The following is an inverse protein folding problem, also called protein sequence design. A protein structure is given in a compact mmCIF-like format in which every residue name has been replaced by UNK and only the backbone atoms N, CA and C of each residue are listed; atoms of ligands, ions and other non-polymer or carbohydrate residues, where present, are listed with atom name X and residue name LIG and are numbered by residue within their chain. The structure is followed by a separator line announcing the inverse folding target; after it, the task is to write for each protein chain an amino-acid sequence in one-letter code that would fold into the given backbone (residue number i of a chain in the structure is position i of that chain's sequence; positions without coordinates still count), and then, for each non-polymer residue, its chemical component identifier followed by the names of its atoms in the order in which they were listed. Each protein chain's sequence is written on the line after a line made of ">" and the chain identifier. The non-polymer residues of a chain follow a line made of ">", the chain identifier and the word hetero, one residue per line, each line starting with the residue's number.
data_IF_594486423628
#
_entry.id   IF_594486423628
#
_cell.length_a   1.000
_cell.length_b   1.000
_cell.length_c   1.000
_cell.angle_alpha   90.00
_cell.angle_beta   90.00
_cell.angle_gamma   90.00
#
_symmetry.space_group_name_H-M   'P 1'
#
loop_
_entity.id
_entity.type
_entity.pdbx_description
1 polymer ?
#
# COMPACT_ATOMS: atom_id res chain seq x y z
N UNK A 1 -1.51 13.62 -8.52
CA UNK A 1 -2.22 13.89 -10.23
C UNK A 1 -3.72 13.61 -9.53
N UNK A 2 -4.93 13.91 -10.51
CA UNK A 2 -6.14 13.84 -10.30
C UNK A 2 -6.72 13.48 -11.83
N UNK A 3 -7.72 12.86 -12.16
CA UNK A 3 -8.46 12.53 -12.79
C UNK A 3 -9.99 12.06 -13.04
N UNK A 4 -10.33 12.41 -13.95
CA UNK A 4 -12.14 12.73 -14.04
C UNK A 4 -12.79 11.00 -14.33
N UNK A 5 -13.04 10.54 -13.62
CA UNK A 5 -13.85 9.32 -14.27
C UNK A 5 -14.97 9.70 -15.04
N UNK A 6 -15.49 8.57 -16.76
CA UNK A 6 -16.15 9.21 -17.01
C UNK A 6 -17.99 9.48 -16.45
N UNK A 7 -18.09 8.91 -14.87
CA UNK A 7 -19.32 8.75 -14.10
C UNK A 7 -19.31 10.68 -13.67
N UNK A 8 -18.13 11.00 -14.10
CA UNK A 8 -17.90 12.49 -13.53
C UNK A 8 -17.11 12.66 -12.05
N UNK A 9 -17.00 11.60 -11.64
CA UNK A 9 -15.70 11.68 -10.53
C UNK A 9 -14.74 11.81 -10.35
N UNK A 10 -13.74 12.18 -9.09
CA UNK A 10 -12.68 12.70 -9.15
C UNK A 10 -11.52 11.12 -8.53
N UNK A 11 -10.88 10.94 -9.40
CA UNK A 11 -9.48 10.00 -8.76
C UNK A 11 -8.28 10.23 -8.62
N UNK A 12 -7.75 9.74 -7.19
CA UNK A 12 -6.73 11.03 -7.32
C UNK A 12 -5.50 9.53 -7.19
N UNK A 13 -4.55 9.52 -7.43
CA UNK A 13 -3.19 9.07 -7.95
C UNK A 13 -2.43 9.92 -7.12
N UNK A 14 -1.77 9.41 -6.41
CA UNK A 14 -0.22 9.20 -5.34
C UNK A 14 0.60 8.26 -5.34
N UNK A 15 1.92 8.93 -5.09
CA UNK A 15 2.70 7.76 -4.51
C UNK A 15 3.09 7.57 -3.26
N UNK A 16 3.49 6.57 -2.49
CA UNK A 16 3.59 6.51 -1.08
C UNK A 16 5.32 6.96 -0.66
N UNK A 17 4.94 8.02 0.32
CA UNK A 17 6.79 7.82 1.12
C UNK A 17 7.41 7.04 1.64
N UNK A 18 6.57 5.64 1.49
CA UNK A 18 7.57 4.57 2.56
C UNK A 18 8.62 4.09 1.86
N UNK A 19 9.37 4.12 0.55
CA UNK A 19 9.85 4.89 -0.35
C UNK A 19 11.42 5.44 -0.31
N UNK A 20 11.01 6.58 0.71
CA UNK A 20 12.15 7.89 1.56
C UNK A 20 11.82 7.41 3.04
N UNK A 21 11.67 6.35 3.75
CA UNK A 21 11.32 6.86 5.08
C UNK A 21 11.81 8.02 6.23
N UNK A 22 10.92 8.20 6.69
CA UNK A 22 10.73 9.42 7.78
C UNK A 22 10.48 8.99 8.77
N UNK A 23 11.04 9.03 10.51
CA UNK A 23 10.58 8.61 11.98
C UNK A 23 10.37 9.86 12.20
N UNK A 24 10.89 10.70 12.07
CA UNK A 24 10.76 12.65 12.29
C UNK A 24 10.35 13.57 12.28
N UNK A 25 9.25 14.62 12.32
CA UNK A 25 8.83 15.52 11.65
C UNK A 25 9.87 16.33 10.39
N UNK A 26 11.09 16.75 11.35
CA UNK A 26 12.15 17.14 10.57
C UNK A 26 12.86 16.58 9.06
N UNK A 27 13.14 14.93 9.58
CA UNK A 27 12.83 13.92 8.46
C UNK A 27 11.94 13.79 7.09
N UNK A 28 10.63 14.04 7.67
CA UNK A 28 9.21 14.23 6.72
C UNK A 28 9.13 15.22 6.00
N UNK A 29 9.74 16.23 6.54
CA UNK A 29 9.84 18.11 5.82
C UNK A 29 10.92 17.79 5.44
N UNK A 30 12.45 17.19 4.97
CA UNK A 30 13.59 17.28 4.74
C UNK A 30 12.90 16.02 3.07
N UNK A 31 12.19 14.74 3.41
CA UNK A 31 11.51 14.28 2.39
C UNK A 31 10.83 14.54 1.03
N UNK A 32 9.87 15.72 1.81
CA UNK A 32 9.10 16.65 0.45
C UNK A 32 10.48 17.21 -0.47
N UNK A 33 11.37 18.09 0.30
CA UNK A 33 12.21 18.60 -0.32
C UNK A 33 12.92 17.91 -1.44
N UNK A 34 13.77 16.51 -0.96
CA UNK A 34 14.62 15.89 -1.28
C UNK A 34 14.42 15.02 -2.64
N UNK A 35 13.11 14.61 -2.26
CA UNK A 35 11.84 13.37 -3.22
C UNK A 35 10.83 13.71 -4.06
N UNK A 36 10.35 14.38 -2.68
CA UNK A 36 8.70 14.62 -3.47
C UNK A 36 8.68 15.76 -4.71
N UNK A 37 8.97 17.15 -4.40
CA UNK A 37 9.68 17.98 -5.19
C UNK A 37 10.17 17.93 -6.60
N UNK A 38 11.54 17.04 -6.32
CA UNK A 38 11.70 16.23 -7.65
C UNK A 38 11.38 15.23 -8.19
N UNK A 39 10.56 14.69 -7.87
CA UNK A 39 9.63 13.41 -8.59
C UNK A 39 8.27 14.22 -9.38
N UNK A 40 8.31 15.58 -8.57
CA UNK A 40 7.11 16.24 -9.61
C UNK A 40 7.48 16.96 -10.64
N UNK A 41 8.82 17.78 -10.59
CA UNK A 41 9.40 18.50 -11.11
C UNK A 41 9.28 17.54 -12.53
N UNK A 42 9.91 16.24 -12.19
CA UNK A 42 10.14 15.29 -13.46
C UNK A 42 9.27 15.40 -14.32
N UNK A 43 7.66 14.70 -13.66
CA UNK A 43 6.69 15.02 -13.82
C UNK A 43 6.09 16.18 -15.26
N UNK A 44 7.00 17.37 -14.84
CA UNK A 44 6.26 18.24 -15.12
C UNK A 44 4.95 18.92 -14.80
N UNK A 45 4.64 18.54 -14.07
CA UNK A 45 3.21 18.86 -13.13
C UNK A 45 3.46 19.95 -12.25
N UNK A 46 2.51 20.84 -12.05
CA UNK A 46 2.19 22.18 -10.66
C UNK A 46 1.64 21.38 -9.58
N UNK A 47 1.20 20.23 -9.44
CA UNK A 47 0.51 19.48 -8.36
C UNK A 47 0.71 17.60 -8.24
N UNK A 48 1.07 17.24 -7.21
CA UNK A 48 1.21 15.78 -7.14
C UNK A 48 0.66 15.36 -5.97
N UNK A 49 0.07 14.07 -6.05
CA UNK A 49 -0.44 13.53 -4.80
C UNK A 49 0.71 13.00 -3.81
N UNK A 50 0.92 12.69 -2.50
CA UNK A 50 1.66 12.28 -1.74
C UNK A 50 0.84 11.44 -0.92
N UNK A 51 1.26 10.22 -0.92
CA UNK A 51 0.78 9.24 0.40
C UNK A 51 1.97 9.13 1.60
N UNK A 52 1.49 10.21 2.24
CA UNK A 52 2.16 10.16 3.50
C UNK A 52 2.53 8.83 4.60
N UNK A 53 3.65 8.59 4.80
CA UNK A 53 3.98 7.40 6.16
C UNK A 53 4.33 8.40 6.85
N UNK A 54 3.88 8.46 7.97
CA UNK A 54 4.12 9.31 9.46
C UNK A 54 3.89 8.00 10.42
N UNK A 55 5.35 8.15 10.67
CA UNK A 55 5.74 7.01 12.23
C UNK A 55 5.19 7.82 13.40
N UNK A 56 4.71 6.84 14.40
CA UNK A 56 4.05 7.43 15.23
C UNK A 56 4.94 8.74 15.90
N UNK A 57 6.24 9.09 16.27
CA UNK A 57 6.41 9.92 17.05
C UNK A 57 6.33 11.21 15.65
N UNK A 58 6.71 11.24 14.58
CA UNK A 58 5.99 12.56 13.72
C UNK A 58 4.94 12.76 13.91
N UNK A 59 3.81 11.70 13.71
CA UNK A 59 2.43 11.70 14.01
C UNK A 59 2.48 12.51 15.15
N UNK A 60 2.40 12.16 16.12
CA UNK A 60 2.33 12.28 17.52
C UNK A 60 2.97 14.15 17.56
N UNK A 61 3.93 14.65 17.00
CA UNK A 61 4.65 15.68 17.03
C UNK A 61 3.40 16.91 15.93
N UNK A 62 2.88 16.37 15.07
CA UNK A 62 1.72 16.97 14.86
C UNK A 62 0.33 16.89 14.98
N UNK A 63 0.29 16.19 15.94
CA UNK A 63 -1.14 15.93 17.09
C UNK A 63 -0.73 16.72 17.55
N UNK A 64 0.22 17.16 18.60
CA UNK A 64 0.70 17.48 19.64
C UNK A 64 1.16 18.88 19.72
N UNK A 65 1.19 19.64 18.32
CA UNK A 65 1.63 20.72 17.88
C UNK A 65 0.80 21.47 16.83
N UNK A 66 -0.52 22.71 16.72
CA UNK A 66 -0.93 22.98 15.81
C UNK A 66 0.37 23.76 14.65
N UNK A 67 1.26 24.18 15.49
CA UNK A 67 1.98 25.39 14.55
C UNK A 67 3.04 23.91 13.54
N UNK A 68 3.06 23.17 14.58
CA UNK A 68 4.04 21.83 13.17
C UNK A 68 3.15 21.85 12.00
N UNK A 69 1.67 21.34 12.74
CA UNK A 69 0.76 20.90 11.16
C UNK A 69 0.69 22.20 10.52
N UNK A 70 0.61 23.17 10.78
CA UNK A 70 0.73 24.66 9.91
C UNK A 70 2.07 24.58 9.09
N UNK A 71 3.12 24.11 10.03
CA UNK A 71 3.83 24.19 9.14
C UNK A 71 4.27 23.41 7.70
N UNK A 72 3.79 21.72 8.18
CA UNK A 72 3.79 20.85 7.39
C UNK A 72 2.48 21.26 5.88
N UNK A 73 1.85 21.83 6.40
CA UNK A 73 0.80 22.00 5.37
C UNK A 73 1.56 23.32 4.27
N UNK A 74 1.98 24.03 4.97
CA UNK A 74 3.21 25.13 3.81
C UNK A 74 3.96 24.81 3.74
N UNK A 75 4.39 23.76 3.81
CA UNK A 75 6.02 22.78 3.13
C UNK A 75 4.90 22.16 1.69
N UNK A 76 3.86 21.31 2.20
CA UNK A 76 3.19 20.76 0.95
C UNK A 76 2.57 21.64 -0.11
N UNK A 77 2.24 22.70 0.81
CA UNK A 77 2.02 23.64 -0.76
C UNK A 77 2.98 24.70 -1.05
N UNK A 78 3.76 24.82 -0.49
CA UNK A 78 4.87 25.96 -1.36
C UNK A 78 5.62 24.91 -2.19
N UNK A 79 5.73 23.45 -2.29
CA UNK A 79 6.29 22.27 -3.39
C UNK A 79 5.73 21.71 -4.08
N UNK A 80 4.26 22.25 -4.18
CA UNK A 80 3.00 21.84 -5.42
C UNK A 80 2.55 20.26 -4.89
N UNK A 81 2.64 19.74 -3.20
CA UNK A 81 2.20 18.71 -2.80
C UNK A 81 0.77 18.88 -2.16
N UNK A 82 0.02 17.72 -2.46
CA UNK A 82 -1.08 17.33 -1.94
C UNK A 82 -1.32 15.89 -1.03
N UNK A 83 -2.24 15.83 -0.42
CA UNK A 83 -2.30 14.89 0.90
C UNK A 83 -3.61 14.55 0.97
N UNK A 84 -4.13 13.13 0.31
CA UNK A 84 -5.27 12.76 -0.04
C UNK A 84 -5.52 11.14 0.65
N UNK A 85 -4.29 10.43 1.04
CA UNK A 85 -4.30 9.37 1.61
C UNK A 85 -3.07 9.38 2.42
N UNK A 86 -2.75 8.25 3.34
CA UNK A 86 -1.85 7.85 4.58
C UNK A 86 -1.49 6.62 3.95
N UNK A 87 -0.11 6.21 4.72
CA UNK A 87 -0.47 4.95 5.14
C UNK A 87 0.35 4.64 6.46
N UNK A 88 -0.30 4.25 7.28
CA UNK A 88 -0.28 4.01 8.62
C UNK A 88 -0.13 2.65 9.09
N UNK A 89 1.14 1.99 7.83
CA UNK A 89 1.27 0.98 7.94
C UNK A 89 3.25 1.12 7.40
N UNK A 90 4.24 1.07 7.87
CA UNK A 90 4.52 0.41 9.56
C UNK A 90 4.14 1.15 10.46
N UNK A 91 4.19 0.97 11.66
CA UNK A 91 3.67 2.10 12.90
C UNK A 91 4.69 2.77 13.27
N UNK A 92 6.27 1.96 13.05
CA UNK A 92 7.89 2.96 13.25
C UNK A 92 8.82 1.75 12.63
N UNK A 93 10.48 2.24 12.65
CA UNK A 93 11.18 1.35 12.44
C UNK A 93 11.40 1.01 10.49
N UNK A 94 10.48 1.23 9.93
CA UNK A 94 10.63 1.01 8.44
C UNK A 94 12.06 1.21 7.77
N UNK A 95 12.54 2.14 8.37
CA UNK A 95 14.27 2.79 8.31
C UNK A 95 15.23 1.40 8.52
N UNK A 96 14.83 0.54 9.24
CA UNK A 96 15.64 0.08 10.63
C UNK A 96 16.59 -1.07 8.89
N UNK A 97 18.02 -1.84 9.43
CA UNK A 97 18.61 -2.26 8.88
C UNK A 97 17.38 -4.06 8.90
N UNK A 98 17.15 -4.37 9.72
CA UNK A 98 16.17 -5.49 10.01
C UNK A 98 14.74 -5.27 10.56
N UNK A 99 13.37 -5.62 9.69
CA UNK A 99 12.48 -5.31 9.97
C UNK A 99 11.48 -6.25 9.85
N UNK A 100 11.33 -7.53 8.96
CA UNK A 100 10.88 -9.07 8.81
C UNK A 100 10.24 -8.67 9.79
N UNK A 101 9.33 -9.62 11.09
CA UNK A 101 8.30 -9.50 11.85
C UNK A 101 7.52 -8.34 12.55
N UNK A 102 8.97 -7.77 13.17
CA UNK A 102 8.78 -6.36 13.85
C UNK A 102 7.86 -5.52 13.02
N UNK A 103 7.71 -5.37 12.11
CA UNK A 103 6.95 -4.20 11.52
C UNK A 103 5.39 -4.78 11.48
N UNK A 104 4.89 -6.05 11.86
CA UNK A 104 3.49 -5.83 11.83
C UNK A 104 3.38 -5.38 13.52
N UNK A 105 3.91 -5.09 14.09
CA UNK A 105 3.86 -4.16 15.61
C UNK A 105 3.76 -3.01 15.67
N UNK A 106 2.86 -2.48 16.51
CA UNK A 106 1.62 -2.90 17.21
C UNK A 106 0.60 -3.50 16.30
N UNK A 107 -0.15 -4.74 16.52
CA UNK A 107 -1.37 -4.91 15.46
C UNK A 107 -2.88 -4.57 16.02
N UNK A 108 -4.08 -5.02 14.99
CA UNK A 108 -5.24 -4.77 15.65
C UNK A 108 -5.62 -5.07 17.56
N UNK A 109 -4.89 -6.11 17.67
CA UNK A 109 -4.73 -6.44 19.10
C UNK A 109 -4.25 -5.39 20.26
N UNK A 110 -3.76 -4.55 19.65
CA UNK A 110 -2.38 -3.48 20.60
C UNK A 110 -3.72 -2.15 20.53
N UNK A 111 -3.54 -2.16 21.85
CA UNK A 111 -4.53 -1.01 21.39
C UNK A 111 -3.41 0.68 21.33
N UNK A 112 -1.95 0.62 20.84
CA UNK A 112 -1.55 1.62 20.63
C UNK A 112 -2.26 1.49 18.62
N UNK A 113 -2.25 0.79 18.19
CA UNK A 113 -2.71 0.63 16.86
C UNK A 113 -4.17 1.35 16.58
N UNK A 114 -4.85 1.30 17.40
CA UNK A 114 -6.15 2.17 17.24
C UNK A 114 -5.75 3.81 17.81
N UNK A 115 -5.30 4.01 18.54
CA UNK A 115 -4.47 5.32 18.87
C UNK A 115 -3.79 5.52 17.67
N UNK A 116 -3.05 5.34 17.09
CA UNK A 116 -2.23 5.86 15.75
C UNK A 116 -3.19 6.03 14.84
N UNK A 117 -4.19 5.00 14.40
CA UNK A 117 -4.81 5.19 13.35
C UNK A 117 -5.67 6.89 13.63
N UNK A 118 -6.19 6.43 14.89
CA UNK A 118 -7.05 7.59 15.40
C UNK A 118 -6.44 9.02 15.05
N UNK A 119 -5.05 9.25 15.55
CA UNK A 119 -4.21 10.25 15.26
C UNK A 119 -4.13 10.73 13.86
N UNK A 120 -3.66 9.32 12.89
CA UNK A 120 -3.60 9.72 11.39
C UNK A 120 -5.21 10.09 10.67
N UNK A 121 -6.20 9.45 11.07
CA UNK A 121 -7.38 10.28 10.73
C UNK A 121 -7.48 11.94 10.99
N UNK A 122 -7.43 12.27 12.01
CA UNK A 122 -7.61 13.54 12.54
C UNK A 122 -6.04 14.56 12.02
N UNK A 123 -5.54 14.28 11.81
CA UNK A 123 -4.29 14.68 10.80
C UNK A 123 -4.49 14.84 9.23
N UNK A 124 -5.15 13.63 8.66
CA UNK A 124 -5.51 13.93 7.16
C UNK A 124 -6.55 14.60 7.25
N UNK A 125 -7.59 14.19 8.32
CA UNK A 125 -8.92 15.72 7.50
C UNK A 125 -8.18 16.98 7.41
N UNK A 126 -6.99 17.31 8.66
CA UNK A 126 -6.43 18.79 8.61
C UNK A 126 -5.41 19.07 7.13
N UNK A 127 -5.09 18.08 6.72
CA UNK A 127 -4.11 18.16 5.91
C UNK A 127 -4.81 17.86 4.08
N UNK A 128 -6.12 17.35 4.11
CA UNK A 128 -6.81 17.40 3.07
C UNK A 128 -6.73 18.90 2.19
N UNK A 129 -6.69 18.90 1.06
CA UNK A 129 -7.15 20.17 0.12
C UNK A 129 -8.39 20.52 0.23
N UNK A 130 -8.48 22.05 0.31
CA UNK A 130 -10.05 22.57 1.20
C UNK A 130 -10.89 22.14 -0.62
N UNK A 131 -10.95 21.50 -1.44
CA UNK A 131 -11.61 20.81 -2.70
C UNK A 131 -11.60 20.04 -2.01
N UNK A 132 -11.30 19.23 -1.15
CA UNK A 132 -11.84 17.25 -1.63
C UNK A 132 -12.15 17.13 0.21
N UNK A 133 -13.09 16.35 -0.04
CA UNK A 133 -13.89 15.81 1.49
C UNK A 133 -14.00 14.61 1.64
N UNK A 134 -12.83 13.66 0.97
CA UNK A 134 -13.07 12.63 1.44
C UNK A 134 -11.36 11.98 1.22
N UNK A 135 -10.88 11.23 2.50
CA UNK A 135 -9.45 10.97 2.74
C UNK A 135 -9.12 9.45 2.54
N UNK A 136 -8.36 8.71 2.29
CA UNK A 136 -8.18 7.35 2.96
C UNK A 136 -6.59 7.04 3.80
N UNK A 137 -7.27 5.85 4.67
CA UNK A 137 -5.46 5.69 4.96
C UNK A 137 -5.76 4.15 5.07
N UNK A 138 -4.65 3.31 4.43
CA UNK A 138 -4.16 2.26 4.56
C UNK A 138 -3.65 2.09 5.87
N UNK A 139 -3.51 0.39 6.46
CA UNK A 139 -3.20 -0.26 7.12
C UNK A 139 -2.86 -1.68 7.52
N UNK A 140 -2.22 -1.85 8.20
CA UNK A 140 -1.95 -3.54 8.47
C UNK A 140 -2.96 -4.36 8.67
N UNK A 141 -3.64 -5.68 8.36
CA UNK A 141 -4.87 -6.12 8.36
C UNK A 141 -5.45 -6.03 9.83
N UNK A 142 -5.07 -7.44 10.56
CA UNK A 142 -5.35 -7.53 11.59
C UNK A 142 -4.03 -7.85 12.22
N UNK A 143 -3.74 -8.98 12.10
CA UNK A 143 -2.90 -9.47 13.16
C UNK A 143 -1.53 -10.45 12.07
N UNK A 144 -0.68 -10.67 12.38
CA UNK A 144 0.04 -11.85 12.02
C UNK A 144 -0.63 -13.42 12.47
N UNK A 145 -0.55 -14.36 11.89
CA UNK A 145 -1.46 -15.45 11.94
C UNK A 145 -0.86 -16.54 12.97
N UNK A 146 0.05 -15.63 13.39
CA UNK A 146 0.67 -16.32 14.62
C UNK A 146 1.25 -15.65 16.09
N UNK A 147 0.82 -15.69 17.18
CA UNK A 147 -0.19 -16.14 17.44
C UNK A 147 -1.65 -15.26 17.53
N UNK A 148 -2.72 -16.02 16.88
CA UNK A 148 -4.33 -15.18 16.69
C UNK A 148 -5.39 -15.79 16.84
N UNK A 149 -5.70 -15.65 18.20
CA UNK A 149 -6.70 -16.78 18.82
C UNK A 149 -7.89 -15.97 19.07
N UNK A 150 -9.34 -16.67 19.52
CA UNK A 150 -10.54 -15.83 19.26
C UNK A 150 -10.62 -14.69 20.31
N UNK A 151 -9.62 -14.30 21.85
CA UNK A 151 -9.77 -13.45 22.41
C UNK A 151 -9.06 -12.67 21.35
N UNK A 152 -7.99 -12.38 20.58
CA UNK A 152 -7.29 -11.32 19.90
C UNK A 152 -8.02 -11.11 18.74
N UNK A 153 -9.04 -11.63 18.00
CA UNK A 153 -10.07 -12.00 16.97
C UNK A 153 -10.98 -10.39 17.66
N UNK A 154 -11.40 -11.08 18.96
CA UNK A 154 -12.49 -9.88 19.27
C UNK A 154 -12.04 -8.77 19.93
N UNK A 155 -10.54 -8.45 19.96
CA UNK A 155 -10.23 -7.55 20.27
C UNK A 155 -9.40 -6.42 19.45
N UNK A 156 -9.21 -7.43 18.34
CA UNK A 156 -9.26 -6.27 17.13
C UNK A 156 -10.51 -5.71 16.48
N UNK A 157 -11.72 -6.90 16.57
CA UNK A 157 -12.96 -6.18 16.22
C UNK A 157 -13.33 -5.27 16.93
N UNK A 158 -13.22 -5.21 18.28
CA UNK A 158 -13.87 -3.77 19.35
C UNK A 158 -12.98 -2.63 18.82
N UNK A 159 -11.60 -2.89 18.17
CA UNK A 159 -10.63 -1.73 18.03
C UNK A 159 -11.12 -1.25 16.92
N UNK A 160 -11.22 -1.79 16.11
CA UNK A 160 -12.03 -1.71 14.59
C UNK A 160 -13.37 -0.63 14.80
N UNK A 161 -14.31 -1.52 15.40
CA UNK A 161 -15.90 -0.79 15.58
C UNK A 161 -15.38 0.52 16.44
N UNK A 162 -14.38 0.68 17.25
CA UNK A 162 -14.33 1.73 18.25
C UNK A 162 -13.55 2.49 17.31
N UNK A 163 -12.65 2.84 16.38
CA UNK A 163 -12.29 3.38 15.31
C UNK A 163 -13.55 4.15 14.66
N UNK A 164 -14.23 3.19 14.12
CA UNK A 164 -15.21 3.03 13.00
C UNK A 164 -16.51 4.65 13.70
N UNK A 165 -16.85 4.44 15.03
CA UNK A 165 -17.24 5.83 15.82
C UNK A 165 -16.20 6.85 15.81
N UNK A 166 -14.88 6.35 15.80
CA UNK A 166 -14.72 7.82 15.70
C UNK A 166 -14.15 8.62 14.51
N UNK A 167 -14.46 8.04 13.58
CA UNK A 167 -14.42 8.79 12.14
C UNK A 167 -15.90 9.64 11.65
N UNK A 168 -16.92 8.60 12.31
CA UNK A 168 -17.98 9.37 12.29
C UNK A 168 -18.40 10.28 13.42
N UNK A 169 -17.78 10.48 14.56
CA UNK A 169 -17.45 11.58 14.86
C UNK A 169 -16.83 12.78 14.30
N UNK A 170 -15.90 12.46 13.73
CA UNK A 170 -15.31 13.42 13.03
C UNK A 170 -15.21 14.03 11.10
N UNK A 171 -16.29 13.18 10.65
CA UNK A 171 -16.89 13.33 9.86
C UNK A 171 -18.28 14.71 10.38
N UNK A 172 -19.07 14.23 11.55
CA UNK A 172 -19.65 14.92 11.81
C UNK A 172 -18.93 16.32 12.22
N UNK A 173 -18.12 16.47 13.03
CA UNK A 173 -17.30 17.82 13.63
C UNK A 173 -17.01 18.67 12.54
N UNK A 174 -16.61 17.93 11.24
CA UNK A 174 -15.45 18.83 10.32
C UNK A 174 -16.20 18.48 8.61
N UNK A 175 -16.93 17.70 8.78
CA UNK A 175 -17.74 17.72 7.20
C UNK A 175 -16.76 17.08 6.22
N UNK A 176 -15.74 16.29 6.65
CA UNK A 176 -14.44 15.59 5.65
C UNK A 176 -15.05 14.01 6.09
N UNK A 177 -14.79 13.04 5.20
CA UNK A 177 -14.58 11.86 5.34
C UNK A 177 -13.45 11.39 5.48
N UNK A 178 -13.03 10.05 6.00
CA UNK A 178 -12.21 9.31 6.20
C UNK A 178 -12.02 7.92 6.40
N UNK A 179 -12.04 7.10 5.71
CA UNK A 179 -12.13 5.81 5.21
C UNK A 179 -10.45 5.01 5.71
N UNK A 180 -10.71 3.69 6.24
CA UNK A 180 -9.93 2.91 6.48
C UNK A 180 -9.82 1.63 5.64
N UNK A 181 -8.81 1.46 5.17
CA UNK A 181 -8.47 0.20 4.38
C UNK A 181 -7.39 -0.81 5.25
N UNK A 182 -7.99 -1.81 5.65
CA UNK A 182 -7.52 -2.66 5.78
C UNK A 182 -6.48 -3.68 4.62
N UNK A 183 -5.40 -3.72 4.88
CA UNK A 183 -4.38 -4.09 3.21
C UNK A 183 -4.24 -5.62 3.62
N UNK A 184 -5.27 -6.55 2.97
CA UNK A 184 -4.83 -8.05 3.05
C UNK A 184 -2.98 -8.28 2.98
N UNK A 185 -2.03 -9.26 3.72
CA UNK A 185 -0.82 -9.39 3.67
C UNK A 185 -0.33 -10.86 4.01
N UNK A 186 0.32 -11.41 2.75
CA UNK A 186 1.07 -12.73 2.79
C UNK A 186 1.39 -12.67 4.29
N UNK A 187 1.32 -14.09 4.91
CA UNK A 187 1.48 -14.52 5.86
C UNK A 187 0.23 -13.66 7.08
N UNK A 188 -0.28 -13.06 7.24
CA UNK A 188 -1.36 -12.27 8.17
C UNK A 188 -2.62 -13.04 8.28
N UNK A 189 -3.27 -12.76 9.38
CA UNK A 189 -4.55 -13.62 9.69
C UNK A 189 -5.93 -13.24 8.70
N UNK A 190 -5.71 -12.43 7.94
CA UNK A 190 -6.19 -11.85 6.32
C UNK A 190 -5.09 -11.93 5.96
N UNK A 191 -4.93 -13.14 4.25
CA UNK A 191 -3.46 -12.95 3.71
C UNK A 191 -4.34 -12.41 2.33
N UNK A 192 -5.46 -12.70 1.82
CA UNK A 192 -6.26 -13.21 0.59
C UNK A 192 -7.52 -12.23 0.75
N UNK A 193 -8.22 -11.10 -0.08
CA UNK A 193 -9.18 -10.38 -0.28
C UNK A 193 -10.44 -11.57 0.40
N UNK A 194 -10.63 -12.66 -0.01
CA UNK A 194 -11.54 -13.37 0.65
C UNK A 194 -11.38 -13.71 2.31
N UNK A 195 -10.27 -13.54 3.00
CA UNK A 195 -10.21 -13.32 4.40
C UNK A 195 -10.74 -12.43 4.90
N UNK A 196 -10.83 -11.19 4.62
CA UNK A 196 -11.09 -9.93 4.72
C UNK A 196 -12.49 -9.71 5.32
N UNK A 197 -13.45 -10.68 4.44
CA UNK A 197 -14.98 -10.49 4.29
C UNK A 197 -15.69 -10.81 5.11
N UNK A 198 -15.86 -12.36 6.20
CA UNK A 198 -15.79 -12.26 7.17
C UNK A 198 -15.40 -11.03 8.69
N UNK A 199 -14.57 -10.83 8.90
CA UNK A 199 -13.77 -10.07 10.23
C UNK A 199 -14.46 -8.61 9.54
N UNK A 200 -14.57 -7.74 8.31
CA UNK A 200 -15.14 -6.27 7.91
C UNK A 200 -16.76 -6.59 7.90
N UNK A 201 -17.49 -7.81 7.65
CA UNK A 201 -18.68 -7.73 7.71
C UNK A 201 -19.07 -7.79 9.32
N UNK A 202 -18.02 -8.63 10.27
CA UNK A 202 -18.91 -8.23 11.59
C UNK A 202 -18.62 -7.07 12.18
N UNK A 203 -17.91 -6.40 11.79
CA UNK A 203 -17.32 -4.46 12.12
C UNK A 203 -18.47 -3.93 11.27
N UNK A 204 -19.57 -4.42 10.48
CA UNK A 204 -20.33 -3.90 9.40
C UNK A 204 -20.14 -2.26 9.27
N UNK A 205 -18.86 -1.27 9.09
CA UNK A 205 -19.24 0.11 8.19
C UNK A 205 -18.83 0.13 7.34
N UNK A 206 -19.31 1.58 6.93
CA UNK A 206 -19.14 1.68 5.62
C UNK A 206 -17.47 2.56 5.31
N UNK A 207 -16.84 3.05 6.42
CA UNK A 207 -15.91 3.24 6.38
C UNK A 207 -14.49 2.95 6.83
N UNK A 208 -14.97 1.48 7.14
CA UNK A 208 -13.89 0.20 7.28
C UNK A 208 -13.53 -0.68 6.11
N UNK A 209 -12.75 -0.58 5.31
CA UNK A 209 -12.77 -1.99 4.19
C UNK A 209 -11.39 -2.42 4.07
N UNK A 210 -11.83 -2.72 2.71
CA UNK A 210 -10.03 -3.26 2.27
C UNK A 210 -9.50 -2.23 1.43
N UNK A 211 -7.93 -2.01 2.05
CA UNK A 211 -6.97 -1.54 0.94
C UNK A 211 -6.20 -2.39 -0.43
N UNK A 212 -6.49 -2.44 -1.56
CA UNK A 212 -6.35 -3.83 -2.42
C UNK A 212 -4.53 -3.52 -2.37
N UNK A 213 -3.62 -4.06 -2.05
CA UNK A 213 -2.86 -4.23 -2.73
C UNK A 213 -2.54 -5.32 -3.76
N UNK A 214 -2.02 -4.68 -5.03
CA UNK A 214 -1.77 -5.45 -6.34
C UNK A 214 -0.97 -6.54 -6.35
N UNK A 215 0.34 -5.96 -5.42
CA UNK A 215 1.54 -6.93 -5.13
C UNK A 215 0.85 -8.29 -4.39
N UNK A 216 -0.12 -7.97 -3.32
CA UNK A 216 -0.33 -9.28 -2.32
C UNK A 216 -1.43 -9.78 -2.81
N UNK A 217 -2.65 -9.30 -3.69
CA UNK A 217 -3.41 -9.69 -4.24
C UNK A 217 -2.75 -10.96 -5.22
N UNK A 218 -1.53 -10.72 -6.49
CA UNK A 218 -1.23 -11.10 -6.73
C UNK A 218 0.18 -12.01 -6.13
N UNK A 219 0.67 -11.99 -5.06
CA UNK A 219 1.38 -12.94 -4.33
C UNK A 219 0.75 -14.43 -3.91
N UNK A 220 -0.61 -13.44 -3.65
CA UNK A 220 -1.53 -15.00 -2.91
C UNK A 220 -2.66 -15.49 -4.36
N UNK A 221 -1.94 -15.34 -5.58
CA UNK A 221 -3.04 -16.33 -6.62
C UNK A 221 -3.95 -15.56 -6.69
N UNK A 222 -4.57 -14.50 -6.08
CA UNK A 222 -6.13 -14.21 -6.47
C UNK A 222 -6.37 -13.85 -7.72
N UNK A 223 -7.71 -14.34 -8.43
CA UNK A 223 -8.26 -13.59 -9.69
C UNK A 223 -9.02 -11.90 -9.10
N UNK A 224 -8.38 -10.98 -9.68
CA UNK A 224 -8.97 -9.74 -9.74
C UNK A 224 -10.19 -9.57 -9.57
N UNK A 225 -10.96 -10.29 -10.93
CA UNK A 225 -12.40 -10.36 -11.09
C UNK A 225 -12.92 -10.74 -9.63
N UNK A 226 -12.76 -12.26 -9.97
CA UNK A 226 -13.54 -12.56 -8.82
C UNK A 226 -13.43 -12.45 -7.43
N UNK A 227 -12.10 -12.05 -7.10
CA UNK A 227 -11.80 -11.21 -5.24
C UNK A 227 -12.61 -9.67 -5.44
N UNK A 228 -12.93 -9.35 -6.68
CA UNK A 228 -13.43 -8.11 -6.04
C UNK A 228 -14.96 -7.78 -6.48
N UNK A 229 -15.39 -8.28 -7.20
CA UNK A 229 -16.68 -9.22 -7.17
C UNK A 229 -17.49 -9.83 -6.21
N UNK A 230 -16.85 -10.70 -5.25
CA UNK A 230 -16.92 -11.22 -3.79
C UNK A 230 -16.92 -10.27 -2.74
N UNK A 231 -15.53 -9.12 -2.56
CA UNK A 231 -15.78 -7.82 -1.98
C UNK A 231 -17.27 -7.49 -1.91
N UNK A 232 -17.62 -6.49 -3.50
CA UNK A 232 -19.06 -6.16 -3.96
C UNK A 232 -20.27 -6.93 -3.21
N UNK A 233 -20.09 -8.22 -3.70
CA UNK A 233 -21.35 -8.94 -3.11
C UNK A 233 -21.35 -8.87 -1.11
N UNK A 234 -20.33 -8.62 -0.85
CA UNK A 234 -20.14 -8.77 0.68
C UNK A 234 -20.51 -7.51 1.13
N UNK A 235 -20.60 -6.85 0.42
CA UNK A 235 -20.76 -5.25 1.12
C UNK A 235 -19.32 -4.65 1.69
N UNK A 236 -18.66 -5.37 1.17
CA UNK A 236 -16.96 -4.86 1.76
C UNK A 236 -16.12 -3.50 1.09
N UNK A 237 -16.90 -2.63 1.63
CA UNK A 237 -15.99 -1.30 0.00
C UNK A 237 -14.50 -1.17 0.31
N UNK A 238 -14.38 -1.14 -1.12
CA UNK A 238 -12.86 -0.95 -1.23
C UNK A 238 -12.01 0.15 -1.02
N UNK A 239 -11.54 0.59 -0.03
CA UNK A 239 -11.72 2.04 0.23
C UNK A 239 -10.25 2.98 -0.40
N UNK A 240 -9.09 1.83 -0.85
CA UNK A 240 -7.96 2.64 -1.58
C UNK A 240 -7.47 1.08 -2.29
N UNK A 241 -6.54 1.43 -3.22
CA UNK A 241 -5.83 0.45 -3.85
C UNK A 241 -4.20 1.10 -4.20
N UNK A 242 -3.11 0.58 -3.84
CA UNK A 242 -2.07 0.24 -3.60
C UNK A 242 -1.37 -0.18 -4.98
N UNK A 243 -1.00 0.24 -5.26
CA UNK A 243 -0.37 0.06 -7.35
C UNK A 243 1.25 -0.62 -7.02
N UNK A 244 1.16 -1.70 -7.11
CA UNK A 244 2.46 -2.50 -6.83
C UNK A 244 2.35 -3.84 -7.92
N UNK A 245 3.41 -4.25 -7.52
CA UNK A 245 3.80 -5.42 -8.60
C UNK A 245 5.03 -6.80 -7.55
N UNK A 246 4.82 -8.04 -8.15
CA UNK A 246 5.23 -9.10 -6.95
C UNK A 246 6.03 -9.88 -8.35
N UNK A 247 7.79 -10.41 -7.79
CA UNK A 247 8.13 -11.05 -8.96
C UNK A 247 7.60 -12.45 -9.11
N UNK A 248 7.92 -12.51 -10.44
CA UNK A 248 7.14 -13.83 -10.70
C UNK A 248 7.99 -14.94 -11.25
N UNK A 249 8.16 -16.02 -11.37
CA UNK A 249 9.06 -17.12 -11.49
C UNK A 249 7.93 -18.19 -12.24
N UNK A 250 8.27 -18.22 -12.80
CA UNK A 250 7.15 -18.91 -14.18
C UNK A 250 7.78 -20.60 -13.69
N UNK A 251 8.81 -20.87 -13.71
CA UNK A 251 9.65 -22.31 -13.79
C UNK A 251 10.45 -22.29 -12.59
N UNK A 252 9.94 -22.49 -11.26
CA UNK A 252 11.31 -22.62 -10.30
C UNK A 252 11.94 -23.49 -10.19
N UNK A 253 11.68 -24.69 -11.09
CA UNK A 253 12.34 -26.07 -10.79
C UNK A 253 13.60 -25.81 -11.55
N UNK A 254 13.79 -24.83 -12.34
CA UNK A 254 15.14 -24.26 -13.19
C UNK A 254 16.13 -24.30 -12.01
N UNK A 255 17.65 -24.04 -12.34
CA UNK A 255 18.28 -23.85 -11.98
C UNK A 255 18.85 -22.16 -11.95
N UNK A 256 18.49 -21.59 -13.15
CA UNK A 256 18.87 -20.10 -13.69
C UNK A 256 17.60 -19.66 -12.95
N UNK A 257 16.55 -20.11 -12.49
CA UNK A 257 15.76 -19.06 -12.07
C UNK A 257 15.49 -19.08 -10.35
N UNK A 258 16.43 -19.89 -9.92
CA UNK A 258 16.66 -20.34 -8.00
C UNK A 258 17.73 -19.03 -8.35
N UNK A 259 18.57 -18.89 -9.11
CA UNK A 259 20.06 -17.92 -8.84
C UNK A 259 19.23 -16.36 -9.06
N UNK A 260 18.61 -16.30 -10.02
CA UNK A 260 17.71 -15.13 -10.47
C UNK A 260 17.23 -14.71 -8.94
N UNK A 261 16.25 -15.90 -8.59
CA UNK A 261 15.36 -15.30 -7.38
C UNK A 261 16.67 -14.97 -6.42
N UNK A 262 17.93 -15.60 -6.17
CA UNK A 262 18.68 -15.75 -4.57
C UNK A 262 19.15 -14.75 -4.93
N UNK A 263 19.37 -13.70 -5.79
CA UNK A 263 19.40 -11.93 -5.92
C UNK A 263 18.47 -11.17 -4.98
N UNK A 264 17.46 -11.49 -5.27
CA UNK A 264 16.27 -10.80 -4.43
C UNK A 264 16.36 -11.03 -2.80
N UNK A 265 16.96 -12.23 -2.44
CA UNK A 265 16.84 -13.16 -0.74
C UNK A 265 18.13 -11.97 -0.35
N UNK A 266 17.27 -10.81 1.10
CA UNK A 266 17.76 -10.06 1.59
C UNK A 266 17.72 -10.23 2.99
N UNK A 267 18.37 -9.62 4.23
CA UNK A 267 17.97 -9.77 5.61
C UNK A 267 17.20 -8.49 6.15
N UNK A 268 16.33 -7.37 5.46
CA UNK A 268 15.57 -6.18 5.78
C UNK A 268 14.30 -6.80 6.09
N UNK A 269 13.54 -7.05 4.61
CA UNK A 269 11.65 -7.13 4.52
C UNK A 269 11.98 -8.89 4.53
N UNK A 270 10.51 -9.40 4.94
CA UNK A 270 10.44 -10.56 4.70
C UNK A 270 9.57 -10.40 3.42
N UNK A 271 9.97 -11.94 2.42
CA UNK A 271 9.40 -11.55 0.70
C UNK A 271 8.80 -13.23 0.76
N UNK A 272 7.89 -12.93 1.65
CA UNK A 272 6.58 -13.80 1.74
C UNK A 272 6.57 -14.59 -0.23
N UNK A 273 6.78 -15.67 -0.02
CA UNK A 273 6.95 -16.45 -1.50
C UNK A 273 5.46 -17.83 -1.45
N UNK A 274 4.92 -17.67 -2.19
CA UNK A 274 3.68 -18.34 -2.46
C UNK A 274 3.59 -19.63 -3.90
N UNK A 275 2.97 -20.01 -3.98
CA UNK A 275 2.48 -21.25 -5.02
C UNK A 275 1.36 -21.78 -5.04
N UNK A 276 0.73 -21.47 -6.11
CA UNK A 276 -0.69 -22.62 -6.57
C UNK A 276 -0.43 -23.60 -6.66
N UNK A 277 -1.01 -24.47 -6.18
CA UNK A 277 -1.31 -26.15 -5.81
C UNK A 277 -2.54 -26.67 -6.15
N UNK A 278 -2.68 -27.93 -6.90
CA UNK A 278 -3.91 -28.04 -6.89
C UNK A 278 -4.34 -28.68 -5.54
N UNK A 279 -3.52 -28.54 -4.43
CA UNK A 279 -4.07 -28.60 -3.28
C UNK A 279 -4.05 -27.55 -2.66
N UNK A 280 -4.37 -26.15 -3.06
CA UNK A 280 -4.76 -24.73 -2.83
C UNK A 280 -3.16 -24.10 -2.71
N UNK A 281 -3.52 -23.03 -2.12
CA UNK A 281 -2.27 -22.31 -1.97
C UNK A 281 -1.28 -22.31 -0.55
N UNK A 282 -0.16 -22.81 -1.16
CA UNK A 282 1.30 -22.91 -0.22
C UNK A 282 2.34 -21.86 -0.33
N UNK A 283 3.28 -21.89 0.70
CA UNK A 283 4.12 -20.51 0.83
C UNK A 283 5.55 -20.74 1.55
N UNK A 284 5.93 -19.86 1.79
CA UNK A 284 7.20 -19.46 3.06
C UNK A 284 6.89 -17.85 3.36
N UNK A 285 7.39 -17.57 4.66
CA UNK A 285 7.43 -16.39 5.00
C UNK A 285 8.62 -15.20 4.40
N UNK A 286 9.93 -15.95 3.94
CA UNK A 286 10.82 -15.59 3.41
C UNK A 286 11.14 -16.11 1.99
N UNK A 287 12.06 -15.45 1.28
CA UNK A 287 12.38 -15.96 -0.21
C UNK A 287 13.88 -16.84 0.15
N UNK A 288 14.27 -16.81 1.23
CA UNK A 288 15.69 -17.87 1.80
C UNK A 288 15.16 -18.85 2.04
N UNK A 289 13.90 -18.82 3.01
CA UNK A 289 12.90 -20.37 3.09
C UNK A 289 12.81 -21.34 2.06
N UNK A 290 12.15 -20.14 0.60
CA UNK A 290 11.30 -20.62 -0.35
C UNK A 290 13.00 -21.28 -1.31
N UNK A 291 13.94 -21.15 -1.33
CA UNK A 291 15.10 -21.91 -2.12
C UNK A 291 15.62 -22.77 -1.45
N UNK A 292 15.12 -23.10 -0.12
CA UNK A 292 15.49 -24.40 1.02
C UNK A 292 14.93 -25.60 -0.31
N UNK A 293 15.68 -27.12 -0.49
CA UNK A 293 15.28 -28.15 -0.98
C UNK A 293 14.13 -28.35 0.02
N UNK A 294 13.10 -28.55 -1.51
CA UNK A 294 12.03 -29.75 -0.49
C UNK A 294 10.78 -28.59 0.33
N UNK A 295 11.15 -27.18 0.57
CA UNK A 295 10.23 -26.65 1.64
C UNK A 295 9.05 -26.33 0.36
N UNK A 296 9.22 -25.50 -0.49
CA UNK A 296 8.20 -25.09 -1.14
C UNK A 296 7.73 -26.01 -2.73
N UNK A 297 6.73 -26.36 -3.23
CA UNK A 297 6.38 -26.75 -4.45
C UNK A 297 6.44 -26.06 -5.70
N UNK A 298 7.82 -26.55 -6.47
CA UNK A 298 8.24 -25.96 -7.56
C UNK A 298 7.91 -26.62 -9.11
N UNK A 299 6.46 -27.21 -9.04
CA UNK A 299 6.31 -27.75 -10.17
C UNK A 299 4.93 -26.62 -10.69
N UNK A 300 4.89 -25.04 -10.12
CA UNK A 300 4.14 -24.13 -10.24
C UNK A 300 4.91 -23.16 -10.68
N UNK A 301 4.70 -21.97 -11.21
CA UNK A 301 5.16 -20.82 -10.72
C UNK A 301 5.22 -20.32 -9.19
N UNK A 302 5.90 -19.64 -8.76
CA UNK A 302 6.45 -18.94 -7.80
C UNK A 302 5.70 -17.21 -7.75
N UNK A 303 5.27 -16.68 -6.84
CA UNK A 303 5.12 -15.16 -6.84
C UNK A 303 6.08 -15.07 -5.07
N UNK A 304 6.98 -14.12 -5.24
CA UNK A 304 7.22 -13.67 -4.07
C UNK A 304 7.28 -12.00 -4.06
N UNK A 305 6.49 -11.61 -2.60
CA UNK A 305 6.29 -10.62 -2.30
C UNK A 305 7.33 -9.26 -2.07
N UNK A 306 7.94 -8.90 -3.62
CA UNK A 306 9.07 -8.06 -3.63
C UNK A 306 8.25 -6.57 -4.37
N UNK A 307 7.90 -5.67 -4.33
CA UNK A 307 7.39 -4.53 -4.89
C UNK A 307 8.47 -3.94 -5.82
N UNK A 308 8.46 -4.95 -7.15
CA UNK A 308 9.51 -4.69 -7.98
C UNK A 308 9.22 -3.57 -8.60
N UNK A 309 9.83 -2.73 -9.67
CA UNK A 309 9.68 -0.98 -10.71
C UNK A 309 8.38 -1.16 -11.48
N UNK A 310 7.24 -0.83 -11.33
CA UNK A 310 5.94 -0.84 -12.40
C UNK A 310 6.44 -1.38 -13.58
N UNK A 311 7.20 0.43 -13.99
CA UNK A 311 8.09 0.80 -15.14
C UNK A 311 8.91 0.30 -15.70
N UNK A 312 9.42 -0.91 -15.18
CA UNK A 312 11.11 -1.98 -15.83
C UNK A 312 10.56 -3.57 -15.51
N UNK A 313 11.14 -4.12 -16.29
CA UNK A 313 10.38 -5.69 -16.10
C UNK A 313 11.65 -5.94 -15.32
N UNK A 314 11.41 -7.13 -14.25
CA UNK A 314 12.53 -7.69 -13.95
C UNK A 314 13.24 -8.52 -15.17
N UNK A 315 15.10 -8.75 -14.99
CA UNK A 315 15.83 -9.41 -16.09
C UNK A 315 15.17 -10.93 -16.35
N UNK A 316 15.80 -11.07 -17.55
CA UNK A 316 15.08 -12.64 -17.41
C UNK A 316 15.48 -13.58 -17.03
N UNK A 317 15.28 -14.67 -16.37
CA UNK A 317 14.20 -15.18 -16.63
C UNK A 317 12.83 -14.74 -15.68
N UNK A 318 13.21 -14.07 -14.91
CA UNK A 318 11.71 -13.18 -13.74
C UNK A 318 11.32 -12.39 -14.54
N UNK A 319 10.05 -12.11 -14.41
CA UNK A 319 8.86 -11.59 -14.47
C UNK A 319 8.12 -10.73 -13.37
N UNK A 320 7.19 -9.52 -13.66
CA UNK A 320 6.50 -8.89 -12.86
C UNK A 320 4.99 -9.17 -13.18
N UNK A 321 4.21 -9.16 -11.98
CA UNK A 321 3.05 -9.44 -11.81
C UNK A 321 2.04 -7.86 -12.47
N UNK A 322 2.78 -7.28 -12.81
CA UNK A 322 2.28 -5.98 -14.15
C UNK A 322 0.73 -6.46 -14.34
N UNK A 323 0.71 -7.44 -15.27
CA UNK A 323 -0.75 -7.72 -15.74
C UNK A 323 -1.76 -7.74 -14.74
N UNK A 324 -1.61 -8.46 -13.56
CA UNK A 324 -2.52 -8.84 -12.74
C UNK A 324 -2.92 -7.38 -11.95
N UNK A 325 -1.84 -6.27 -11.76
CA UNK A 325 -2.15 -4.69 -11.41
C UNK A 325 -3.35 -4.30 -12.69
N UNK A 326 -3.23 -4.08 -14.17
CA UNK A 326 -4.07 -3.88 -14.75
C UNK A 326 -5.17 -4.61 -14.97
N UNK A 327 -5.49 -5.67 -14.91
CA UNK A 327 -6.45 -6.29 -14.62
C UNK A 327 -7.09 -5.69 -13.57
N UNK A 328 -6.23 -5.72 -12.42
CA UNK A 328 -7.43 -5.08 -11.08
C UNK A 328 -7.98 -3.43 -11.43
N UNK A 329 -6.86 -3.01 -12.10
CA UNK A 329 -7.27 -1.36 -12.27
C UNK A 329 -8.75 -1.33 -13.28
N UNK A 330 -8.56 -2.21 -14.20
CA UNK A 330 -9.68 -2.58 -15.22
C UNK A 330 -11.04 -2.68 -14.26
N UNK A 331 -10.85 -3.44 -13.21
CA UNK A 331 -11.81 -3.69 -12.24
C UNK A 331 -12.24 -2.48 -11.47
N UNK A 332 -11.28 -1.94 -11.00
CA UNK A 332 -11.31 -0.53 -10.11
C UNK A 332 -12.01 0.60 -10.81
N UNK A 333 -11.54 0.86 -11.59
CA UNK A 333 -11.95 2.09 -12.36
C UNK A 333 -11.90 2.37 -14.21
N UNK A 334 -12.06 0.98 -14.45
CA UNK A 334 -12.30 0.56 -15.84
C UNK A 334 -14.25 0.79 -16.03
N UNK A 335 -14.50 0.36 -14.91
CA UNK A 335 -16.15 0.06 -14.66
C UNK A 335 -16.98 1.35 -15.04
N UNK A 336 -18.15 1.31 -14.65
CA UNK A 336 -19.39 2.49 -15.40
C UNK A 336 -19.20 3.51 -14.13
N UNK A 337 -18.34 2.99 -12.69
CA UNK A 337 -18.28 3.78 -11.70
C UNK A 337 -16.42 3.21 -11.02
N UNK A 338 -16.43 3.85 -10.46
CA UNK A 338 -15.01 3.31 -9.80
C UNK A 338 -15.50 3.05 -8.10
N UNK A 339 -14.48 1.94 -7.96
CA UNK A 339 -14.94 0.78 -6.78
C UNK A 339 -14.19 1.70 -5.60
N UNK A 340 -13.34 2.46 -6.14
CA UNK A 340 -12.23 3.09 -5.16
C UNK A 340 -11.86 4.55 -6.08
N UNK A 341 -11.72 5.60 -4.91
CA UNK A 341 -11.11 6.99 -5.64
C UNK A 341 -9.58 7.37 -5.45
N UNK A 342 -9.08 6.66 -4.51
CA UNK A 342 -7.55 6.88 -4.49
C UNK A 342 -6.84 5.89 -4.56
N UNK A 343 -5.98 5.80 -5.70
CA UNK A 343 -4.69 5.31 -5.86
C UNK A 343 -3.63 5.60 -5.66
N UNK A 344 -2.60 5.06 -5.13
CA UNK A 344 -1.40 5.46 -4.68
C UNK A 344 0.07 3.82 -5.36
N UNK A 345 0.68 4.35 -5.83
CA UNK A 345 1.86 3.73 -6.61
C UNK A 345 2.73 3.71 -4.94
N UNK A 346 2.87 2.61 -4.80
CA UNK A 346 3.88 1.88 -3.80
C UNK A 346 5.35 0.62 -4.32
N UNK A 347 6.15 1.43 -4.65
CA UNK A 347 7.46 0.66 -5.01
C UNK A 347 8.60 1.17 -3.50
N UNK A 348 8.85 -0.05 -2.58
CA UNK A 348 9.42 0.95 -1.35
C UNK A 348 10.86 0.14 -1.45
N UNK A 349 10.94 -1.12 -2.49
CA UNK A 349 12.00 -2.03 -1.96
C UNK A 349 13.23 -1.96 -3.25
N UNK A 350 13.12 -0.64 -3.47
CA UNK A 350 14.61 0.26 -4.55
C UNK A 350 15.64 -0.10 -3.79
N UNK A 351 15.55 -0.11 -2.36
CA UNK A 351 16.89 -0.38 -1.92
C UNK A 351 17.76 -1.60 -1.34
N UNK A 352 16.45 -2.76 -1.95
CA UNK A 352 16.51 -4.49 -1.57
C UNK A 352 16.51 -4.86 -2.95
N UNK A 353 16.25 -4.00 -4.28
CA UNK A 353 16.35 -4.18 -5.45
C UNK A 353 18.21 -5.28 -5.34
N UNK A 354 18.59 -6.31 -6.14
CA UNK A 354 19.79 -6.28 -6.64
C UNK A 354 20.78 -5.07 -6.94
N UNK A 355 22.35 -5.40 -5.85
CA UNK A 355 22.94 -4.06 -5.87
C UNK A 355 22.96 -3.46 -7.61
N UNK A 356 23.10 -4.54 -8.81
CA UNK A 356 23.07 -3.53 -9.98
C UNK A 356 21.65 -3.01 -10.64
N UNK A 357 20.40 -3.15 -10.02
CA UNK A 357 19.32 -2.51 -10.20
C UNK A 357 19.01 -1.35 -9.59
N UNK A 358 20.06 -0.98 -8.06
CA UNK A 358 19.53 0.13 -7.26
C UNK A 358 19.89 0.96 -8.25
N UNK A 359 19.00 2.75 -7.85
CA UNK A 359 19.28 3.80 -7.92
C UNK A 359 20.71 4.64 -7.46
N UNK A 360 21.72 5.16 -8.35
CA UNK A 360 22.85 5.81 -7.70
C UNK A 360 23.05 6.50 -7.01
N UNK A 361 21.65 7.05 -6.69
CA UNK A 361 21.57 8.17 -5.83
C UNK A 361 20.24 9.32 -6.12
N UNK A 362 19.52 9.91 -5.21
CA UNK A 362 18.28 11.11 -5.28
C UNK A 362 17.93 10.94 -6.48
N UNK A 363 18.84 11.62 -7.93
CA UNK A 363 17.83 12.20 -8.83
C UNK A 363 17.66 11.06 -9.78
N UNK A 364 17.94 9.33 -9.66
CA UNK A 364 18.11 8.47 -10.48
C UNK A 364 16.46 7.92 -9.77
N UNK A 365 16.80 7.90 -8.31
CA UNK A 365 14.98 7.22 -8.04
C UNK A 365 14.10 8.53 -8.26
N UNK A 366 14.08 9.55 -8.19
CA UNK A 366 12.62 10.34 -8.29
C UNK A 366 12.70 10.03 -10.20
N UNK A 367 13.78 9.74 -10.60
CA UNK A 367 13.21 9.13 -12.66
C UNK A 367 12.22 8.03 -12.21
N UNK A 368 13.16 6.83 -11.51
CA UNK A 368 12.34 5.78 -11.21
C UNK A 368 10.54 5.88 -11.20
N UNK A 369 10.50 7.10 -9.34
CA UNK A 369 9.02 7.56 -8.91
C UNK A 369 8.27 7.86 -10.44
N UNK A 370 9.30 8.76 -10.72
CA UNK A 370 8.30 9.70 -12.32
C UNK A 370 7.70 9.10 -13.50
N UNK A 371 9.09 7.75 -13.65
CA UNK A 371 8.36 7.17 -14.41
C UNK A 371 7.08 5.93 -14.07
N UNK A 372 7.36 5.62 -12.66
CA UNK A 372 6.15 4.65 -12.31
C UNK A 372 4.47 5.65 -12.46
N UNK A 373 5.08 6.67 -12.02
CA UNK A 373 3.51 7.63 -11.87
C UNK A 373 2.87 8.16 -13.64
N UNK A 374 3.87 8.04 -14.06
CA UNK A 374 3.97 8.23 -15.68
C UNK A 374 2.98 6.39 -16.49
N UNK A 375 3.46 5.73 -15.65
CA UNK A 375 3.35 4.38 -16.13
C UNK A 375 1.50 4.57 -15.58
N UNK A 376 1.33 4.55 -14.51
CA UNK A 376 0.17 4.78 -13.63
C UNK A 376 -0.77 5.71 -14.34
N UNK A 377 -0.66 6.76 -14.92
CA UNK A 377 -1.34 8.08 -15.71
C UNK A 377 -1.60 7.13 -16.83
N UNK A 378 -0.34 6.56 -17.90
CA UNK A 378 -1.38 5.84 -18.64
C UNK A 378 -2.14 5.00 -19.22
N UNK A 379 -2.25 4.06 -18.07
CA UNK A 379 -3.43 3.06 -17.57
C UNK A 379 -4.09 3.48 -17.29
N UNK A 380 -4.27 4.86 -16.65
CA UNK A 380 -5.64 5.29 -16.13
C UNK A 380 -6.27 5.89 -17.31
N UNK A 381 -5.48 6.69 -18.14
CA UNK A 381 -6.28 7.05 -19.53
C UNK A 381 -6.33 6.33 -20.65
N UNK A 382 -5.54 4.72 -20.70
CA UNK A 382 -6.32 4.25 -21.38
C UNK A 382 -7.25 3.39 -20.64
N UNK A 383 -7.63 3.36 -19.72
CA UNK A 383 -9.42 2.96 -19.25
C UNK A 383 -10.17 4.43 -19.42
N UNK A 384 -10.28 5.09 -19.87
CA UNK A 384 -10.37 6.53 -20.93
C UNK A 384 -10.99 7.31 -19.38
N UNK A 385 -9.92 7.48 -18.26
CA UNK A 385 -10.23 8.40 -17.40
C UNK A 385 -9.64 9.70 -17.74
N UNK A 386 -9.76 11.09 -17.80
CA UNK A 386 -9.11 12.43 -17.87
C UNK A 386 -8.26 12.73 -16.90
N UNK A 387 -7.07 13.07 -17.49
CA UNK A 387 -5.83 13.76 -15.88
C UNK A 387 -6.78 15.27 -16.43
N UNK A 388 -7.01 15.57 -14.89
CA UNK A 388 -6.73 16.65 -14.46
C UNK A 388 -5.98 18.11 -14.51
N UNK A 389 -6.07 19.20 -14.81
CA UNK A 389 -4.73 19.95 -14.62
C UNK A 389 -3.97 20.05 -13.16
#
# INVERSE_FOLDING_TARGET
>A
MRFRHPDGSTVHLAYCTNVHPAETLDGVLAQLRDHCEPVRKKLGRDRIGIGLWLAKDAARALVTDPAALRGLRTELDRRGLEVVTLNGFPYEGFGAEQVKYRVYKPDWTDPERLGHTTELARLLVALLPDDVTEGTISTLPLAWRTPFDPPRAEAARTALTVLAQRLDALTELTGRSIRIGLEPEPGCTVETTADAIAPLTAVGHDRIGVCVDTCHLATSFEDPQTALDALTAAGVPVVKSQLSAALHAEHPHLPAVREALAAFDEPRFLHQTRTLTGAGLRGTDDLGEALATDVLPDTAPWRAHFHVPLHAAPAAPLTSTLPVLQDVLTRLVGGPAPLTRHLEVETYTWQALPPALRPRGRPQLAEGIAAELSLARDLLTDLGLKELP
#
